data_IF_956930996235
#
_entry.id   IF_956930996235
#
_cell.length_a   1.000
_cell.length_b   1.000
_cell.length_c   1.000
_cell.angle_alpha   90.00
_cell.angle_beta   90.00
_cell.angle_gamma   90.00
#
_symmetry.space_group_name_H-M   'P 1'
#
loop_
_entity.id
_entity.type
_entity.pdbx_description
1 polymer ?
#
# COMPACT_ATOMS: atom_id res chain seq x y z
N UNK A 1 -23.49 -0.27 3.39
CA UNK A 1 -22.11 -0.36 3.20
C UNK A 1 -21.87 -1.67 3.84
N UNK A 2 -20.81 -2.28 3.27
CA UNK A 2 -20.85 -3.93 3.61
C UNK A 2 -20.02 -3.22 4.57
N UNK A 3 -19.77 -4.35 5.58
CA UNK A 3 -18.90 -4.07 6.86
C UNK A 3 -17.49 -3.96 6.63
N UNK A 4 -16.84 -5.22 6.08
CA UNK A 4 -15.45 -4.26 5.37
C UNK A 4 -15.10 -2.77 5.17
N UNK A 5 -16.20 -2.37 4.10
CA UNK A 5 -16.03 -0.84 3.50
C UNK A 5 -16.15 -0.18 4.74
N UNK A 6 -16.78 -0.08 5.88
CA UNK A 6 -16.85 0.67 7.04
C UNK A 6 -15.25 -0.03 7.78
N UNK A 7 -15.03 -0.90 8.09
CA UNK A 7 -13.70 -1.26 8.40
C UNK A 7 -12.79 -0.43 7.92
N UNK A 8 -12.59 -0.51 6.50
CA UNK A 8 -11.71 0.00 5.52
C UNK A 8 -11.63 1.41 5.97
N UNK A 9 -12.45 1.99 5.89
CA UNK A 9 -12.58 3.70 6.03
C UNK A 9 -12.08 4.24 7.65
N UNK A 10 -12.35 3.33 8.58
CA UNK A 10 -12.19 3.67 10.11
C UNK A 10 -10.48 3.30 10.12
N UNK A 11 -10.38 2.13 9.44
CA UNK A 11 -8.88 1.96 9.73
C UNK A 11 -8.21 3.18 8.80
N UNK A 12 -8.64 3.77 7.69
CA UNK A 12 -7.56 4.51 6.96
C UNK A 12 -7.73 6.03 7.33
N UNK A 13 -8.63 6.34 8.26
CA UNK A 13 -8.97 7.36 8.89
C UNK A 13 -7.91 7.61 10.31
N UNK A 14 -7.92 6.56 10.73
CA UNK A 14 -6.61 6.21 12.30
C UNK A 14 -5.38 5.68 11.64
N UNK A 15 -5.34 5.43 10.29
CA UNK A 15 -4.00 5.59 9.79
C UNK A 15 -3.36 7.08 9.65
N UNK A 16 -4.39 7.41 8.99
CA UNK A 16 -3.49 8.94 8.30
C UNK A 16 -3.63 9.89 9.82
N UNK A 17 -4.51 9.81 10.64
CA UNK A 17 -4.30 10.56 12.04
C UNK A 17 -3.18 9.85 12.78
N UNK A 18 -2.72 8.62 12.92
CA UNK A 18 -1.35 8.35 13.66
C UNK A 18 -0.16 8.57 12.78
N UNK A 19 -0.50 8.50 11.32
CA UNK A 19 1.06 9.10 10.37
C UNK A 19 0.96 10.71 10.44
N UNK A 20 0.01 11.61 10.89
CA UNK A 20 0.38 12.41 11.05
C UNK A 20 0.62 12.99 12.37
N UNK A 21 0.26 12.52 13.50
CA UNK A 21 0.15 12.38 14.67
C UNK A 21 2.33 11.85 14.79
N UNK A 22 2.47 10.97 14.56
CA UNK A 22 3.72 10.55 14.24
C UNK A 22 5.28 11.74 13.76
N UNK A 23 4.50 12.14 12.85
CA UNK A 23 5.03 13.79 11.85
C UNK A 23 5.29 14.34 12.94
N UNK A 24 4.47 14.66 13.43
CA UNK A 24 4.44 16.09 14.40
C UNK A 24 4.76 15.66 15.83
N UNK A 25 4.55 14.80 16.20
CA UNK A 25 5.54 14.22 17.73
C UNK A 25 6.81 13.82 17.01
N UNK A 26 7.73 13.93 16.13
CA UNK A 26 8.97 13.29 15.97
C UNK A 26 9.50 14.70 15.41
N UNK A 27 9.10 15.37 15.07
CA UNK A 27 9.46 16.86 14.73
C UNK A 27 9.42 17.82 15.69
N UNK A 28 8.49 18.19 16.82
CA UNK A 28 8.24 18.67 17.83
C UNK A 28 9.48 18.19 19.01
N UNK A 29 9.50 17.09 18.95
CA UNK A 29 10.50 16.52 20.19
C UNK A 29 11.97 16.35 20.32
N UNK A 30 12.75 17.34 19.57
CA UNK A 30 13.65 17.30 19.80
C UNK A 30 14.57 16.08 20.47
N UNK A 31 14.06 15.64 21.90
CA UNK A 31 14.62 15.17 23.24
C UNK A 31 13.78 13.65 23.18
N UNK A 32 13.86 12.97 22.24
CA UNK A 32 13.60 11.49 22.14
C UNK A 32 14.05 10.88 21.44
N UNK A 33 14.98 10.14 22.12
CA UNK A 33 15.69 8.73 22.50
C UNK A 33 15.48 8.20 21.16
N UNK A 34 16.77 7.35 20.43
CA UNK A 34 16.44 6.59 18.92
C UNK A 34 15.39 5.82 19.03
N UNK A 35 15.17 4.63 19.99
CA UNK A 35 14.16 3.92 20.54
C UNK A 35 13.02 4.29 19.99
N UNK A 36 12.78 5.55 20.81
CA UNK A 36 11.24 5.75 21.03
C UNK A 36 10.97 6.68 19.69
N UNK A 37 11.58 7.17 18.86
CA UNK A 37 11.72 7.80 17.86
C UNK A 37 11.18 6.99 16.93
N UNK A 38 11.72 5.22 17.02
CA UNK A 38 11.62 4.68 16.04
C UNK A 38 9.97 3.71 16.16
N UNK A 39 10.03 3.65 17.50
CA UNK A 39 8.58 2.88 18.10
C UNK A 39 7.38 3.94 17.41
N UNK A 40 7.24 4.95 17.72
CA UNK A 40 6.38 6.28 17.15
C UNK A 40 6.25 6.09 16.00
N UNK A 41 7.32 6.07 15.02
CA UNK A 41 7.20 5.97 13.17
C UNK A 41 6.54 4.60 12.85
N UNK A 42 6.30 3.51 13.96
CA UNK A 42 6.18 2.15 13.62
C UNK A 42 4.56 2.31 14.09
N UNK A 43 4.49 3.04 14.80
CA UNK A 43 2.73 3.14 15.06
C UNK A 43 1.77 2.90 14.14
N UNK A 44 1.40 3.59 13.06
CA UNK A 44 0.81 3.71 12.18
C UNK A 44 0.28 1.85 11.29
N UNK A 45 1.34 1.41 11.44
CA UNK A 45 1.73 -0.54 10.90
C UNK A 45 0.17 -0.86 11.81
N UNK A 46 -0.27 -0.56 13.16
CA UNK A 46 -1.70 -0.86 13.68
C UNK A 46 -2.54 -0.90 12.84
N UNK A 47 -2.94 0.54 12.80
CA UNK A 47 -4.13 0.64 11.64
C UNK A 47 -4.20 -0.01 9.87
N UNK A 48 -2.73 -0.29 9.61
CA UNK A 48 -2.46 -0.73 8.08
C UNK A 48 -2.77 -2.29 8.18
N UNK A 49 -2.33 -3.29 9.14
CA UNK A 49 -3.26 -4.61 9.33
C UNK A 49 -4.21 -4.28 9.16
N UNK A 50 -5.52 -3.17 10.16
CA UNK A 50 -6.64 -3.06 9.75
C UNK A 50 -7.26 -2.87 8.32
N UNK A 51 -6.66 -2.20 7.26
CA UNK A 51 -6.80 -2.24 6.35
C UNK A 51 -6.33 -3.45 5.65
N UNK A 52 -5.12 -3.87 5.25
CA UNK A 52 -4.95 -5.25 4.96
C UNK A 52 -5.99 -6.10 4.97
N UNK A 53 -6.44 -6.42 6.13
CA UNK A 53 -7.59 -7.53 6.88
C UNK A 53 -9.13 -7.19 5.97
N UNK A 54 -9.50 -5.50 5.82
CA UNK A 54 -10.36 -4.97 5.27
C UNK A 54 -10.53 -5.51 3.45
N UNK A 55 -9.20 -5.19 3.09
CA UNK A 55 -8.87 -5.42 1.58
C UNK A 55 -9.04 -6.21 1.44
N UNK A 56 -8.52 -7.80 2.06
CA UNK A 56 -8.69 -9.13 2.32
C UNK A 56 -10.24 -9.54 2.35
N UNK A 57 -10.84 -8.96 3.04
CA UNK A 57 -12.34 -9.74 3.17
C UNK A 57 -13.05 -9.08 1.97
N UNK A 58 -12.60 -7.70 1.44
CA UNK A 58 -13.63 -7.35 -0.03
C UNK A 58 -13.07 -7.90 -1.00
N UNK A 59 -12.04 -8.96 -1.45
CA UNK A 59 -11.30 -9.62 -2.51
C UNK A 59 -12.20 -10.91 -1.99
N UNK A 60 -12.44 -11.17 -1.05
CA UNK A 60 -12.72 -12.44 -0.43
C UNK A 60 -14.30 -12.87 -0.95
N UNK A 61 -14.57 -11.31 -0.58
CA UNK A 61 -16.39 -11.12 -1.18
C UNK A 61 -16.83 -11.52 -2.11
N UNK A 62 -15.75 -11.37 -3.07
CA UNK A 62 -16.11 -11.70 -4.84
C UNK A 62 -16.32 -12.40 -5.21
N UNK A 63 -17.19 -13.12 -5.98
CA UNK A 63 -17.63 -14.53 -6.71
C UNK A 63 -15.67 -14.61 -7.34
N UNK A 64 -15.92 -16.49 -7.77
CA UNK A 64 -14.82 -16.87 -8.12
C UNK A 64 -14.11 -16.40 -8.70
N UNK A 65 -15.19 -16.13 -9.66
CA UNK A 65 -14.07 -15.37 -11.10
C UNK A 65 -13.31 -14.46 -11.18
N UNK A 66 -13.77 -12.95 -10.29
CA UNK A 66 -13.47 -11.99 -9.84
C UNK A 66 -12.76 -11.73 -9.24
N UNK A 67 -12.56 -12.83 -8.15
CA UNK A 67 -11.48 -13.40 -6.73
C UNK A 67 -10.15 -13.92 -7.92
N UNK A 68 -10.33 -14.57 -8.92
CA UNK A 68 -9.05 -14.80 -9.69
C UNK A 68 -8.51 -13.84 -10.42
N UNK A 69 -9.41 -13.09 -11.16
CA UNK A 69 -9.11 -11.67 -11.79
C UNK A 69 -8.22 -10.97 -10.79
N UNK A 70 -8.82 -10.60 -9.68
CA UNK A 70 -8.04 -9.85 -9.16
C UNK A 70 -6.27 -10.23 -8.33
N UNK A 71 -6.28 -11.86 -8.25
CA UNK A 71 -5.48 -12.76 -7.64
C UNK A 71 -3.99 -12.65 -9.19
N UNK A 72 -4.59 -12.62 -10.24
CA UNK A 72 -3.45 -12.70 -11.10
C UNK A 72 -3.48 -11.17 -11.19
N UNK A 73 -4.04 -10.07 -11.23
CA UNK A 73 -3.75 -8.89 -11.30
C UNK A 73 -2.88 -8.23 -9.99
N UNK A 74 -2.82 -8.85 -9.18
CA UNK A 74 -2.08 -8.65 -7.79
C UNK A 74 -0.88 -8.70 -7.95
N UNK A 75 -0.91 -10.12 -8.62
CA UNK A 75 0.48 -11.13 -8.91
C UNK A 75 1.23 -10.07 -9.54
N UNK A 76 0.76 -9.80 -10.83
CA UNK A 76 1.19 -9.10 -11.75
C UNK A 76 1.97 -7.71 -11.55
N UNK A 77 1.25 -6.90 -10.72
CA UNK A 77 1.52 -5.77 -9.98
C UNK A 77 2.42 -5.59 -8.83
N UNK A 78 2.66 -6.84 -8.39
CA UNK A 78 3.74 -7.40 -7.03
C UNK A 78 4.76 -7.31 -7.75
N UNK A 79 4.94 -8.53 -8.76
CA UNK A 79 5.92 -8.78 -9.02
C UNK A 79 6.56 -7.31 -9.58
N UNK A 80 5.91 -7.19 -11.00
CA UNK A 80 6.12 -5.45 -11.54
C UNK A 80 6.69 -4.80 -10.56
N UNK A 81 6.30 -4.01 -9.28
CA UNK A 81 6.70 -3.14 -8.18
C UNK A 81 7.85 -3.45 -7.75
N UNK A 82 7.74 -5.05 -7.40
CA UNK A 82 9.00 -5.43 -6.71
C UNK A 82 10.29 -5.21 -7.89
N UNK A 83 10.04 -5.38 -8.90
CA UNK A 83 11.61 -4.80 -9.95
C UNK A 83 11.60 -3.23 -10.38
N UNK A 84 10.67 -2.44 -10.46
CA UNK A 84 10.61 -1.05 -10.17
C UNK A 84 11.73 -0.37 -9.20
N UNK A 85 11.05 -0.99 -7.57
CA UNK A 85 11.50 -0.87 -6.20
C UNK A 85 13.01 -1.57 -5.88
N UNK A 86 13.44 -2.78 -6.70
CA UNK A 86 15.17 -2.44 -6.89
C UNK A 86 16.06 -1.67 -7.89
N UNK A 87 15.07 -1.57 -9.05
CA UNK A 87 15.77 -0.36 -9.92
C UNK A 87 15.88 0.62 -9.27
N UNK A 88 14.62 1.56 -8.42
CA UNK A 88 14.99 2.45 -7.81
C UNK A 88 16.12 2.89 -6.98
N UNK A 89 16.15 1.38 -6.23
CA UNK A 89 16.76 1.52 -5.09
C UNK A 89 18.89 1.35 -5.82
N UNK A 90 19.12 1.16 -7.01
CA UNK A 90 20.07 0.90 -7.74
C UNK A 90 20.56 2.28 -8.27
N UNK A 91 18.99 2.96 -8.90
CA UNK A 91 19.73 4.33 -9.18
C UNK A 91 19.69 5.57 -8.26
N UNK A 92 19.24 4.88 -7.32
CA UNK A 92 19.54 5.71 -5.69
C UNK A 92 21.53 5.93 -5.11
N UNK A 93 21.93 4.86 -6.12
CA UNK A 93 23.25 5.14 -6.03
C UNK A 93 24.08 6.41 -6.98
N UNK A 94 23.40 6.40 -7.73
CA UNK A 94 23.89 7.74 -9.41
C UNK A 94 22.87 8.68 -8.61
N UNK A 95 23.03 10.28 -8.51
CA UNK A 95 22.44 11.46 -8.35
C UNK A 95 21.26 11.48 -9.32
N UNK A 96 20.74 10.60 -9.84
CA UNK A 96 19.26 10.73 -10.94
C UNK A 96 18.25 10.83 -10.03
N UNK A 97 17.70 11.08 -10.05
CA UNK A 97 16.36 11.72 -9.14
C UNK A 97 15.88 9.85 -8.71
N UNK A 98 15.31 10.06 -7.83
CA UNK A 98 14.55 8.99 -7.10
C UNK A 98 13.36 9.16 -7.01
N UNK A 99 12.56 8.40 -7.27
CA UNK A 99 10.97 8.89 -7.24
C UNK A 99 10.63 8.83 -6.17
N UNK A 100 10.02 9.70 -5.60
CA UNK A 100 9.46 9.96 -4.28
C UNK A 100 8.18 8.70 -4.01
N UNK A 101 7.58 8.62 -2.94
CA UNK A 101 6.91 7.36 -2.15
C UNK A 101 5.60 7.64 -2.96
N UNK A 102 5.13 8.90 -3.15
CA UNK A 102 3.82 8.95 -3.79
C UNK A 102 3.99 8.57 -4.93
N UNK A 103 4.72 8.79 -6.18
CA UNK A 103 5.25 8.49 -6.93
C UNK A 103 5.22 6.61 -7.20
N UNK A 104 5.75 5.89 -6.51
CA UNK A 104 5.78 4.54 -6.67
C UNK A 104 4.53 4.02 -6.22
N UNK A 105 3.39 5.10 -5.15
CA UNK A 105 2.17 4.75 -4.86
C UNK A 105 1.34 4.48 -5.95
N UNK A 106 1.29 5.60 -6.95
CA UNK A 106 0.54 5.58 -8.33
C UNK A 106 0.65 4.71 -9.13
N UNK A 107 1.79 4.75 -9.34
CA UNK A 107 2.83 3.35 -10.06
C UNK A 107 2.12 2.27 -9.53
N UNK A 108 1.96 1.42 -8.08
CA UNK A 108 1.81 0.27 -8.08
C UNK A 108 0.16 0.32 -7.85
N UNK A 109 -0.84 1.05 -8.43
CA UNK A 109 -1.55 1.63 -8.57
C UNK A 109 -2.17 1.36 -10.00
N UNK A 110 -1.27 1.97 -10.81
CA UNK A 110 -1.61 2.13 -12.06
C UNK A 110 -1.00 0.36 -13.09
N UNK A 111 -0.11 0.10 -11.98
CA UNK A 111 0.02 -1.63 -12.45
C UNK A 111 -0.89 -2.35 -12.44
N UNK A 112 -1.47 -2.62 -11.04
CA UNK A 112 -2.78 -2.55 -10.37
C UNK A 112 -3.75 -3.04 -11.87
N UNK A 113 -4.15 -1.81 -12.16
CA UNK A 113 -4.95 -1.58 -13.20
C UNK A 113 -4.97 -2.61 -15.10
N UNK A 114 -3.71 -2.24 -15.38
CA UNK A 114 -2.80 -2.85 -16.07
C UNK A 114 -3.31 -4.13 -15.75
N UNK A 115 -2.69 -5.12 -14.64
CA UNK A 115 -3.44 -6.35 -14.26
C UNK A 115 -4.47 -6.95 -14.33
N UNK A 116 -5.60 -5.61 -13.88
CA UNK A 116 -6.97 -6.25 -13.95
C UNK A 116 -7.55 -6.43 -15.54
N UNK A 117 -6.99 -5.28 -16.13
CA UNK A 117 -6.97 -5.34 -17.76
C UNK A 117 -6.68 -6.62 -18.88
N UNK A 118 -5.32 -6.82 -18.24
CA UNK A 118 -5.06 -8.35 -19.07
C UNK A 118 -5.79 -9.64 -18.32
N UNK A 119 -6.02 -9.50 -17.30
CA UNK A 119 -6.73 -10.61 -16.77
C UNK A 119 -7.71 -10.71 -16.97
N UNK A 120 -8.61 -9.39 -17.04
CA UNK A 120 -9.78 -9.68 -17.31
C UNK A 120 -10.54 -10.25 -19.19
N UNK A 121 -9.04 -9.87 -19.78
CA UNK A 121 -9.24 -10.01 -21.67
C UNK A 121 -9.10 -11.25 -21.87
N UNK A 122 -7.92 -12.38 -20.70
CA UNK A 122 -7.95 -13.48 -20.72
C UNK A 122 -9.17 -14.73 -20.71
N UNK A 123 -9.94 -13.61 -19.64
CA UNK A 123 -11.91 -14.48 -19.18
C UNK A 123 -12.86 -14.37 -20.19
N UNK A 124 -12.28 -13.13 -20.91
CA UNK A 124 -13.83 -12.77 -22.17
C UNK A 124 -13.54 -13.25 -23.42
N UNK A 125 -12.35 -14.37 -23.42
CA UNK A 125 -12.26 -15.07 -24.81
C UNK A 125 -12.37 -16.50 -24.63
#
# INVERSE_FOLDING_TARGET
>A
MKPYARQFIFAMLAYAALVVAAVLLTNQVGMLQTPARAALALLPLIPAVFVMRAVVAGISSLDELQRRIHLEALTFAFVAHFFFTLTYSLLSIVPILAPSLGVQILQMAVLWNIGLWLARRKYAL
#
